data_IF_132541898150
#
_entry.id   IF_132541898150
#
_cell.length_a   1.000
_cell.length_b   1.000
_cell.length_c   1.000
_cell.angle_alpha   90.00
_cell.angle_beta   90.00
_cell.angle_gamma   90.00
#
_symmetry.space_group_name_H-M   'P 1'
#
loop_
_entity.id
_entity.type
_entity.pdbx_description
1 polymer ?
#
# COMPACT_ATOMS: atom_id res chain seq x y z
N UNK A 1 13.51 21.00 -53.03
CA UNK A 1 12.19 20.99 -51.97
C UNK A 1 13.49 20.29 -50.10
N UNK A 2 13.08 20.57 -49.57
CA UNK A 2 13.34 19.94 -48.09
C UNK A 2 12.26 19.39 -47.57
N UNK A 3 12.18 18.10 -46.84
CA UNK A 3 10.57 18.36 -46.27
C UNK A 3 10.61 18.68 -44.67
N UNK A 4 9.74 19.34 -44.47
CA UNK A 4 9.16 19.69 -43.73
C UNK A 4 8.90 18.05 -42.30
N UNK A 5 9.78 18.34 -41.85
CA UNK A 5 9.69 16.91 -40.44
C UNK A 5 8.84 17.14 -39.50
N UNK A 6 7.70 17.12 -39.38
CA UNK A 6 6.40 17.15 -38.25
C UNK A 6 6.83 16.56 -37.23
N UNK A 7 7.09 17.45 -36.04
CA UNK A 7 7.06 16.71 -34.36
C UNK A 7 6.51 15.52 -34.40
N UNK A 8 7.40 14.69 -34.08
CA UNK A 8 6.39 13.59 -33.24
C UNK A 8 5.99 13.63 -31.66
N UNK A 9 4.51 13.13 -31.40
CA UNK A 9 4.31 13.62 -30.44
C UNK A 9 4.66 12.84 -29.27
N UNK A 10 6.04 13.59 -28.82
CA UNK A 10 6.62 12.90 -27.28
C UNK A 10 6.30 11.92 -26.52
N UNK A 11 4.85 12.24 -25.53
CA UNK A 11 3.93 12.49 -25.05
C UNK A 11 3.81 10.93 -24.33
N UNK A 12 4.13 10.07 -25.13
CA UNK A 12 3.94 8.04 -24.65
C UNK A 12 4.76 7.93 -24.41
N UNK A 13 6.07 8.33 -24.42
CA UNK A 13 6.94 7.54 -24.13
C UNK A 13 7.67 8.05 -22.55
N UNK A 14 7.48 9.39 -22.25
CA UNK A 14 7.79 9.76 -20.95
C UNK A 14 6.65 9.20 -19.62
N UNK A 15 5.35 8.88 -20.30
CA UNK A 15 4.74 8.65 -19.56
C UNK A 15 5.29 7.10 -19.21
N UNK A 16 4.76 6.36 -19.91
CA UNK A 16 5.59 5.09 -19.88
C UNK A 16 7.06 4.78 -19.16
N UNK A 17 8.00 5.90 -19.10
CA UNK A 17 9.02 5.75 -18.01
C UNK A 17 8.45 5.70 -16.97
N UNK A 18 7.66 7.11 -16.63
CA UNK A 18 7.17 7.23 -15.26
C UNK A 18 6.49 6.91 -14.37
N UNK A 19 5.93 5.39 -15.28
CA UNK A 19 4.65 4.55 -14.86
C UNK A 19 5.90 3.53 -13.98
N UNK A 20 6.71 3.44 -14.59
CA UNK A 20 7.37 2.50 -14.44
C UNK A 20 8.32 2.37 -13.40
N UNK A 21 9.02 4.11 -13.20
CA UNK A 21 9.49 4.61 -11.88
C UNK A 21 8.84 4.36 -11.26
N UNK A 22 7.82 5.24 -10.88
CA UNK A 22 6.73 4.89 -10.10
C UNK A 22 6.12 3.70 -9.02
N UNK A 23 6.19 2.95 -10.12
CA UNK A 23 5.56 1.53 -10.26
C UNK A 23 6.95 0.28 -9.15
N UNK A 24 7.84 1.07 -9.20
CA UNK A 24 9.53 0.86 -8.70
C UNK A 24 9.60 0.83 -7.43
N UNK A 25 9.29 2.05 -6.76
CA UNK A 25 8.73 3.06 -5.71
C UNK A 25 7.57 1.92 -5.21
N UNK A 26 6.66 1.01 -5.44
CA UNK A 26 5.39 0.94 -5.13
C UNK A 26 5.87 -0.52 -4.47
N UNK A 27 7.01 -1.12 -4.23
CA UNK A 27 7.59 -2.34 -2.96
C UNK A 27 7.84 -1.84 -1.95
N UNK A 28 8.40 -0.31 -1.63
CA UNK A 28 9.07 0.25 -0.59
C UNK A 28 8.01 0.77 -0.33
N UNK A 29 7.44 1.72 -0.48
CA UNK A 29 5.74 2.13 -0.04
C UNK A 29 4.92 1.50 0.49
N UNK A 30 4.42 0.40 0.09
CA UNK A 30 4.19 -0.70 0.33
C UNK A 30 4.26 -1.48 1.58
N UNK A 31 5.57 -1.86 1.81
CA UNK A 31 6.16 -2.15 2.83
C UNK A 31 6.29 -1.70 3.53
N UNK A 32 6.82 -0.33 3.79
CA UNK A 32 6.45 0.38 4.92
C UNK A 32 4.96 0.87 5.53
N UNK A 33 3.84 0.98 4.86
CA UNK A 33 2.62 0.93 4.97
C UNK A 33 2.18 -0.54 5.64
N UNK A 34 2.67 -1.71 5.21
CA UNK A 34 2.37 -2.96 6.11
C UNK A 34 2.71 -3.02 7.37
N UNK A 35 4.31 -2.89 7.48
CA UNK A 35 4.87 -2.45 8.54
C UNK A 35 4.38 -1.49 9.58
N UNK A 36 3.51 -0.38 9.16
CA UNK A 36 3.03 0.42 10.04
C UNK A 36 1.94 0.07 10.49
N UNK A 37 0.81 -0.51 9.88
CA UNK A 37 -0.03 -1.10 10.07
C UNK A 37 0.34 -2.46 11.28
N UNK A 38 0.84 -3.16 11.27
CA UNK A 38 1.81 -4.16 12.43
C UNK A 38 2.12 -3.52 13.29
N UNK A 39 2.60 -2.21 13.19
CA UNK A 39 3.12 -1.78 14.55
C UNK A 39 1.88 -1.47 15.46
N UNK A 40 0.64 -0.78 14.30
CA UNK A 40 -0.02 0.20 15.01
C UNK A 40 -1.18 -1.35 15.88
N UNK A 41 -1.11 -2.54 14.98
CA UNK A 41 -1.34 -3.71 15.62
C UNK A 41 -0.66 -4.09 17.02
N UNK A 42 0.83 -3.82 16.91
CA UNK A 42 1.65 -4.09 17.95
C UNK A 42 1.04 -3.82 19.59
N UNK A 43 0.90 -2.25 19.00
CA UNK A 43 0.62 -1.22 20.08
C UNK A 43 -0.51 -1.79 20.94
N UNK A 44 -1.70 -1.85 19.90
CA UNK A 44 -3.20 -2.18 20.42
C UNK A 44 -3.36 -3.34 21.38
N UNK A 45 -2.61 -4.15 21.21
CA UNK A 45 -2.47 -5.33 21.96
C UNK A 45 -1.42 -5.22 23.07
N UNK A 46 -0.30 -4.49 23.02
CA UNK A 46 0.33 -4.19 24.51
C UNK A 46 -0.60 -3.32 25.14
N UNK A 47 -1.50 -2.12 24.63
CA UNK A 47 -2.03 -1.44 25.43
C UNK A 47 -3.10 -1.81 25.96
N UNK A 48 -3.81 -3.19 25.78
CA UNK A 48 -5.33 -3.19 26.13
C UNK A 48 -5.14 -3.64 27.22
N UNK A 49 -4.34 -4.45 27.94
CA UNK A 49 -4.55 -4.53 29.40
C UNK A 49 -4.36 -3.30 29.96
N UNK A 50 -4.36 -2.80 29.60
CA UNK A 50 -4.08 -0.91 30.85
C UNK A 50 -5.14 -0.38 30.51
N UNK A 51 -5.44 -0.37 29.66
CA UNK A 51 -7.14 0.23 28.75
C UNK A 51 -8.40 -0.49 29.40
N UNK A 52 -8.00 -1.77 29.30
CA UNK A 52 -9.20 -2.07 30.05
C UNK A 52 -8.96 -2.84 31.26
N UNK A 53 -8.06 -1.97 32.05
CA UNK A 53 -8.03 -1.69 33.76
C UNK A 53 -8.52 -0.15 34.12
N UNK A 54 -8.46 0.46 33.00
CA UNK A 54 -9.08 1.99 32.95
C UNK A 54 -10.60 2.23 32.50
N UNK A 55 -11.07 0.94 32.15
CA UNK A 55 -12.41 0.78 31.95
C UNK A 55 -12.88 1.45 30.29
N UNK A 56 -11.30 1.28 29.99
CA UNK A 56 -11.62 1.79 28.36
C UNK A 56 -11.23 0.62 27.44
N UNK A 57 -11.33 0.40 26.05
CA UNK A 57 -10.94 0.06 25.21
C UNK A 57 -9.51 0.31 23.84
N UNK A 58 -8.70 -0.87 23.47
CA UNK A 58 -8.22 -0.18 21.97
C UNK A 58 -8.62 -1.15 21.19
N UNK A 59 -9.76 -1.01 20.89
CA UNK A 59 -10.90 -1.86 19.67
C UNK A 59 -10.72 -0.86 18.78
N UNK A 60 -10.24 -1.14 17.41
CA UNK A 60 -10.67 0.25 16.21
C UNK A 60 -9.29 0.55 16.54
N UNK A 61 -8.43 0.85 17.67
CA UNK A 61 -6.86 1.72 17.31
C UNK A 61 -6.53 1.29 15.88
N UNK A 62 -5.86 -0.07 15.77
CA UNK A 62 -5.14 -0.82 14.63
C UNK A 62 -5.46 0.03 13.36
N UNK A 63 -7.09 -0.23 13.46
CA UNK A 63 -7.88 0.29 11.89
C UNK A 63 -7.84 1.63 11.67
N UNK A 64 -7.72 2.44 12.50
CA UNK A 64 -7.42 3.83 12.19
C UNK A 64 -6.22 4.25 12.09
N UNK A 65 -5.45 3.56 13.14
CA UNK A 65 -4.14 4.51 13.16
C UNK A 65 -3.22 3.40 12.01
N UNK A 66 -3.26 2.33 12.03
CA UNK A 66 -2.84 1.76 11.02
C UNK A 66 -3.14 1.45 9.36
N UNK A 67 -4.57 0.83 9.77
CA UNK A 67 -5.59 1.01 8.95
C UNK A 67 -6.04 1.17 7.78
N UNK A 68 -6.23 2.73 8.18
CA UNK A 68 -7.17 3.60 6.85
C UNK A 68 -5.75 4.18 6.67
N UNK A 69 -4.01 4.67 7.29
CA UNK A 69 -3.48 5.08 6.43
C UNK A 69 -2.90 4.23 5.28
N UNK A 70 -2.53 2.60 5.58
CA UNK A 70 -2.60 1.42 4.66
C UNK A 70 -3.29 1.82 3.35
N UNK A 71 -5.08 1.77 3.70
CA UNK A 71 -5.82 1.91 2.46
C UNK A 71 -5.50 3.43 1.75
N UNK A 72 -5.60 4.22 2.32
CA UNK A 72 -5.31 5.40 1.84
C UNK A 72 -3.81 5.16 0.81
N UNK A 73 -2.52 4.53 1.49
CA UNK A 73 -1.39 4.15 0.52
C UNK A 73 -2.00 3.99 -0.94
N UNK A 74 -2.77 2.45 -0.98
CA UNK A 74 -3.16 1.98 -1.85
C UNK A 74 -3.42 2.79 -2.56
N UNK A 75 -4.93 3.26 -2.60
CA UNK A 75 -6.09 4.51 -3.19
C UNK A 75 -4.70 5.13 -3.49
N UNK A 76 -3.54 6.17 -3.56
CA UNK A 76 -2.94 6.84 -3.85
C UNK A 76 -2.39 5.98 -4.88
N UNK A 77 -1.64 4.93 -4.96
CA UNK A 77 -0.56 4.10 -5.36
C UNK A 77 -1.87 3.83 -7.24
N UNK A 78 -2.57 3.41 -7.01
CA UNK A 78 -3.64 2.95 -7.81
C UNK A 78 -3.84 4.57 -8.44
N UNK A 79 -4.25 5.66 -7.95
CA UNK A 79 -4.90 6.88 -8.92
C UNK A 79 -3.59 6.92 -9.45
N UNK A 80 -2.16 7.18 -8.91
CA UNK A 80 -1.06 7.78 -9.68
C UNK A 80 -0.85 6.76 -10.65
N UNK A 81 -1.15 5.34 -10.10
CA UNK A 81 -0.53 4.03 -11.66
C UNK A 81 -1.75 4.12 -12.68
N UNK A 82 -2.83 4.57 -12.47
CA UNK A 82 -3.99 4.48 -13.48
C UNK A 82 -3.88 5.69 -14.14
N UNK A 83 -3.34 6.54 -13.80
CA UNK A 83 -3.49 8.11 -14.57
C UNK A 83 -2.45 8.25 -15.18
N UNK A 84 -1.16 7.61 -14.56
CA UNK A 84 0.13 7.49 -16.38
C UNK A 84 -0.09 6.47 -16.97
N UNK A 85 -0.48 4.92 -16.52
CA UNK A 85 -1.17 4.52 -17.50
C UNK A 85 -1.92 4.18 -18.33
N UNK A 86 -2.84 5.43 -17.87
CA UNK A 86 -3.70 5.68 -19.25
C UNK A 86 -3.56 6.86 -20.03
N UNK A 87 -2.09 7.79 -20.04
CA UNK A 87 -1.58 8.00 -20.92
C UNK A 87 -0.57 7.76 -21.54
N UNK A 88 0.04 6.26 -20.77
CA UNK A 88 1.02 5.76 -21.60
C UNK A 88 0.60 4.58 -22.51
N UNK A 89 -0.93 4.29 -22.02
CA UNK A 89 -1.08 2.61 -22.54
C UNK A 89 -2.31 2.37 -22.61
N UNK A 90 -3.34 3.71 -22.16
CA UNK A 90 -4.67 3.96 -22.63
C UNK A 90 -5.49 2.56 -21.74
N UNK A 91 -6.41 2.02 -22.31
CA UNK A 91 -7.03 1.16 -21.25
C UNK A 91 -6.43 -0.53 -20.64
N UNK A 92 -5.33 -0.84 -21.54
CA UNK A 92 -4.47 -1.46 -21.30
C UNK A 92 -3.63 -1.17 -19.62
N UNK A 93 -3.57 0.09 -19.10
CA UNK A 93 -2.57 1.03 -18.43
C UNK A 93 -3.82 0.52 -17.05
N UNK A 94 -4.73 0.66 -17.07
CA UNK A 94 -5.32 0.46 -15.79
C UNK A 94 -4.88 -1.37 -15.09
N UNK A 95 -5.21 -2.00 -16.06
CA UNK A 95 -4.79 -3.52 -15.54
C UNK A 95 -3.32 -3.97 -15.37
N UNK A 96 -2.51 -2.93 -15.88
CA UNK A 96 -1.07 -2.78 -15.67
C UNK A 96 -0.81 -2.11 -14.32
N UNK A 97 -1.53 -0.93 -13.79
CA UNK A 97 -1.96 -0.15 -13.13
C UNK A 97 -2.15 -1.16 -11.62
N UNK A 98 -3.28 -1.98 -11.90
CA UNK A 98 -3.97 -2.52 -10.92
C UNK A 98 -2.75 -4.01 -10.19
N UNK A 99 -2.48 -4.41 -11.16
CA UNK A 99 -0.82 -6.11 -11.38
C UNK A 99 -0.14 -5.05 -10.48
N UNK A 100 1.01 -3.80 -10.70
CA UNK A 100 1.60 -3.21 -10.26
C UNK A 100 1.42 -2.71 -8.98
N UNK A 101 0.04 -2.12 -8.42
CA UNK A 101 0.09 -2.12 -6.92
C UNK A 101 -0.50 -3.66 -6.04
N UNK A 102 -0.78 -4.50 -6.86
CA UNK A 102 -0.99 -5.73 -6.20
C UNK A 102 -0.08 -6.32 -5.57
N UNK A 103 1.12 -6.15 -7.04
CA UNK A 103 2.49 -7.39 -6.72
C UNK A 103 3.08 -6.12 -5.44
N UNK A 104 3.33 -4.72 -5.74
CA UNK A 104 3.76 -4.18 -4.56
C UNK A 104 3.07 -4.65 -3.45
N UNK A 105 1.86 -4.18 -3.22
CA UNK A 105 1.38 -4.98 -2.09
C UNK A 105 1.45 -6.30 -1.13
N UNK A 106 1.73 -7.28 -2.28
CA UNK A 106 2.21 -8.68 -1.89
C UNK A 106 3.73 -8.78 -1.01
N UNK A 107 4.42 -8.03 -1.83
CA UNK A 107 5.79 -7.55 -1.74
C UNK A 107 5.40 -6.98 -0.31
N UNK A 108 5.23 -6.46 -0.04
CA UNK A 108 4.79 -5.39 0.91
C UNK A 108 4.47 -5.62 2.47
N UNK A 109 3.63 -7.36 2.46
CA UNK A 109 2.56 -8.12 3.40
C UNK A 109 3.99 -8.73 3.39
N UNK A 110 4.71 -9.57 2.75
CA UNK A 110 5.40 -10.75 2.50
C UNK A 110 6.84 -9.96 3.97
N UNK A 111 6.95 -8.47 3.43
CA UNK A 111 7.96 -8.24 3.96
C UNK A 111 7.34 -7.60 5.82
N UNK A 112 6.45 -7.46 5.84
CA UNK A 112 5.73 -7.22 7.26
C UNK A 112 5.46 -8.80 8.32
N UNK A 113 5.06 -9.70 7.07
CA UNK A 113 4.82 -10.70 7.89
C UNK A 113 5.72 -11.46 8.37
N UNK A 114 7.04 -11.27 7.90
CA UNK A 114 8.67 -11.52 8.04
C UNK A 114 9.03 -11.18 9.62
N UNK A 115 8.57 -9.39 9.54
CA UNK A 115 9.32 -8.68 10.71
C UNK A 115 8.45 -9.04 11.89
N UNK A 116 6.83 -9.15 11.55
CA UNK A 116 6.01 -9.77 12.87
C UNK A 116 5.93 -11.59 12.88
N UNK A 117 7.06 -11.91 13.15
CA UNK A 117 6.99 -13.55 13.29
C UNK A 117 5.93 -14.15 12.62
N UNK A 118 5.28 -14.17 11.45
CA UNK A 118 4.12 -14.44 10.67
C UNK A 118 2.60 -13.99 11.17
N UNK A 119 2.87 -12.93 12.42
CA UNK A 119 1.44 -12.75 13.07
C UNK A 119 1.27 -11.43 12.87
N UNK A 120 1.09 -10.88 11.60
CA UNK A 120 0.79 -9.92 11.28
C UNK A 120 -0.72 -10.04 11.22
N UNK A 121 -1.56 -11.12 10.85
CA UNK A 121 -3.10 -11.22 11.04
C UNK A 121 -3.58 -12.02 11.72
N UNK A 122 -2.63 -12.43 12.72
CA UNK A 122 -3.17 -13.04 14.07
C UNK A 122 -3.44 -11.70 15.36
N UNK A 123 -2.47 -10.81 15.11
CA UNK A 123 -2.71 -9.97 16.13
C UNK A 123 -4.29 -9.27 15.97
N UNK A 124 -4.56 -9.19 14.82
CA UNK A 124 -6.21 -8.59 14.56
C UNK A 124 -7.08 -9.05 14.74
N UNK A 125 -7.41 -10.51 13.85
CA UNK A 125 -8.36 -11.08 13.70
C UNK A 125 -8.87 -11.72 14.89
N UNK A 126 -8.04 -12.49 16.29
CA UNK A 126 -8.62 -13.33 16.50
C UNK A 126 -8.54 -12.77 18.43
N UNK A 127 -8.62 -10.89 18.82
CA UNK A 127 -8.48 -11.40 20.27
C UNK A 127 -9.56 -10.80 20.72
N UNK A 128 -10.61 -11.42 20.41
CA UNK A 128 -11.89 -10.93 21.14
C UNK A 128 -11.83 -11.40 22.99
N UNK A 129 -10.47 -12.34 23.44
CA UNK A 129 -10.41 -13.28 24.08
C UNK A 129 -9.34 -12.67 24.90
N UNK A 130 -9.32 -11.80 25.85
CA UNK A 130 -8.14 -11.65 26.72
C UNK A 130 -7.84 -13.14 27.90
N UNK A 131 -6.62 -13.14 27.23
CA UNK A 131 -6.02 -14.67 27.96
C UNK A 131 -5.03 -14.40 28.82
N UNK A 132 -5.40 -14.31 30.44
CA UNK A 132 -4.68 -13.50 31.22
C UNK A 132 -3.26 -14.21 31.61
#
# INVERSE_FOLDING_TARGET
>A
MPATQSPRPRTSSTSRTAFWVVAALGPLSAAIAWFWYGFAQAEAQSEQGKALAAGTTMAGFAEVVGGIPLVLAHIVGVGLLVTLGWFGYRGRGIALALGAVLVASLIGVGVAQLTYGGELFDLGIGNDTFVP
#
